data_IF_576936274271
#
_entry.id   IF_576936274271
#
_cell.length_a   1.000
_cell.length_b   1.000
_cell.length_c   1.000
_cell.angle_alpha   90.00
_cell.angle_beta   90.00
_cell.angle_gamma   90.00
#
_symmetry.space_group_name_H-M   'P 1'
#
loop_
_entity.id
_entity.type
_entity.pdbx_description
1 polymer ?
#
# COMPACT_ATOMS: atom_id res chain seq x y z
N UNK A 1 13.94 -3.28 2.70
CA UNK A 1 13.22 -4.42 2.83
C UNK A 1 11.89 -3.66 3.81
N UNK A 2 11.85 -2.80 4.12
CA UNK A 2 10.75 -2.63 5.07
C UNK A 2 9.25 -2.63 4.26
N UNK A 3 8.92 -2.27 3.58
CA UNK A 3 7.79 -2.09 2.36
C UNK A 3 7.58 -3.49 2.05
N UNK A 4 8.65 -4.49 1.13
CA UNK A 4 8.39 -5.64 0.60
C UNK A 4 8.33 -6.60 2.09
N UNK A 5 8.43 -6.70 3.20
CA UNK A 5 7.99 -7.30 4.66
C UNK A 5 6.91 -7.20 4.94
N UNK A 6 6.53 -5.87 4.98
CA UNK A 6 5.19 -5.45 5.26
C UNK A 6 4.25 -5.66 4.49
N UNK A 7 4.00 -5.29 3.18
CA UNK A 7 3.42 -6.04 1.77
C UNK A 7 3.01 -7.42 2.40
N UNK A 8 4.24 -8.02 2.54
CA UNK A 8 3.74 -9.74 2.82
C UNK A 8 3.12 -10.22 4.14
N UNK A 9 3.48 -9.32 4.76
CA UNK A 9 2.53 -9.57 6.31
C UNK A 9 1.18 -9.05 6.00
N UNK A 10 0.84 -8.57 5.39
CA UNK A 10 -0.45 -7.84 5.35
C UNK A 10 -0.90 -8.53 4.08
N UNK A 11 -0.51 -9.50 3.24
CA UNK A 11 -0.74 -9.87 2.06
C UNK A 11 -0.83 -11.14 3.03
N UNK A 12 -0.14 -12.27 3.74
CA UNK A 12 -0.32 -12.96 4.77
C UNK A 12 -1.68 -13.32 5.54
N UNK A 13 -1.71 -11.71 6.18
CA UNK A 13 -2.42 -11.73 7.16
C UNK A 13 -4.61 -12.00 6.24
N UNK A 14 -4.37 -11.26 5.58
CA UNK A 14 -5.79 -10.92 4.83
C UNK A 14 -5.81 -12.10 4.31
N UNK A 15 -5.33 -13.02 3.58
CA UNK A 15 -5.48 -14.46 2.82
C UNK A 15 -5.68 -15.59 4.13
N UNK A 16 -5.13 -15.30 4.99
CA UNK A 16 -5.90 -16.02 6.33
C UNK A 16 -7.00 -15.59 7.18
N UNK A 17 -7.44 -14.46 6.85
CA UNK A 17 -8.85 -14.09 6.95
C UNK A 17 -9.66 -13.79 5.91
N UNK A 18 -9.57 -14.06 4.67
CA UNK A 18 -9.95 -14.35 3.79
C UNK A 18 -10.12 -15.27 2.66
N UNK A 19 -9.57 -16.55 2.76
CA UNK A 19 -9.00 -17.71 2.30
C UNK A 19 -9.22 -18.06 1.09
N UNK A 20 -10.70 -17.32 0.47
CA UNK A 20 -11.52 -17.60 -0.69
C UNK A 20 -11.35 -16.30 -1.97
N UNK A 21 -10.76 -15.39 -1.11
CA UNK A 21 -10.26 -13.98 -2.12
C UNK A 21 -9.44 -14.35 -3.03
N UNK A 22 -8.93 -13.46 -4.07
CA UNK A 22 -8.11 -13.76 -5.15
C UNK A 22 -6.92 -12.93 -3.93
N UNK A 23 -5.32 -13.73 -4.30
CA UNK A 23 -4.02 -12.96 -3.85
C UNK A 23 -3.59 -11.41 -4.09
N UNK A 24 -3.67 -10.67 -3.26
CA UNK A 24 -3.42 -8.79 -2.94
C UNK A 24 -2.46 -8.48 -4.25
N UNK A 25 -3.11 -7.81 -5.46
CA UNK A 25 -2.85 -7.43 -6.31
C UNK A 25 -1.93 -6.20 -6.04
N UNK A 26 -0.61 -6.23 -6.45
CA UNK A 26 0.88 -5.05 -5.83
C UNK A 26 0.69 -4.51 -7.48
N UNK A 27 0.64 -3.84 -7.48
CA UNK A 27 0.61 -3.22 -9.33
C UNK A 27 2.14 -1.92 -9.17
N UNK A 28 2.24 -0.89 -8.53
CA UNK A 28 3.32 0.04 -7.97
C UNK A 28 4.35 -0.08 -7.11
N UNK A 29 5.09 -0.33 -7.26
CA UNK A 29 6.49 -0.53 -5.87
C UNK A 29 7.62 -0.25 -6.32
N UNK A 30 9.02 0.63 -5.70
CA UNK A 30 10.29 0.79 -6.04
C UNK A 30 11.22 -0.47 -6.34
N UNK A 31 11.91 -0.60 -7.51
CA UNK A 31 12.85 -1.30 -7.17
C UNK A 31 13.86 -1.63 -6.01
N UNK A 32 14.58 -2.70 -6.42
CA UNK A 32 15.59 -3.05 -5.68
C UNK A 32 16.54 -1.71 -5.03
N UNK A 33 16.71 -1.13 -5.92
CA UNK A 33 17.54 0.00 -5.83
C UNK A 33 16.93 1.21 -5.57
N UNK A 34 16.11 1.72 -5.17
CA UNK A 34 14.70 2.66 -5.77
C UNK A 34 14.64 3.01 -7.22
N UNK A 35 13.60 3.61 -7.50
CA UNK A 35 13.24 3.91 -8.97
C UNK A 35 12.36 3.05 -9.13
N UNK A 36 10.78 3.37 -9.55
CA UNK A 36 9.85 2.46 -10.90
C UNK A 36 10.67 2.46 -11.94
N UNK A 37 9.98 2.21 -12.92
CA UNK A 37 10.30 1.76 -13.98
C UNK A 37 10.23 3.56 -14.81
N UNK A 38 10.90 4.43 -14.17
CA UNK A 38 11.20 5.28 -14.84
C UNK A 38 12.18 6.05 -15.65
N UNK A 39 11.13 5.48 -17.55
CA UNK A 39 12.58 5.82 -18.43
C UNK A 39 12.82 7.25 -18.88
N UNK A 40 12.23 7.87 -17.99
CA UNK A 40 12.26 9.45 -18.86
C UNK A 40 13.50 10.17 -17.10
N UNK A 41 13.55 9.36 -16.28
CA UNK A 41 13.69 9.86 -15.12
C UNK A 41 13.26 11.26 -14.32
N UNK A 42 11.99 11.54 -14.40
CA UNK A 42 11.44 13.07 -14.45
C UNK A 42 10.68 12.62 -13.26
N UNK A 43 10.62 11.41 -12.84
CA UNK A 43 9.50 10.90 -11.51
C UNK A 43 8.31 12.05 -11.84
N UNK A 44 7.70 11.94 -12.79
CA UNK A 44 6.50 12.94 -12.94
C UNK A 44 5.57 12.47 -11.91
N UNK A 45 4.42 13.52 -11.92
CA UNK A 45 3.01 13.24 -11.29
C UNK A 45 2.47 12.43 -11.71
N UNK A 46 1.92 11.44 -10.91
CA UNK A 46 1.82 11.34 -9.40
C UNK A 46 2.51 10.41 -8.63
N UNK A 47 4.00 9.81 -9.46
CA UNK A 47 4.66 8.68 -8.84
C UNK A 47 5.97 9.14 -7.95
N UNK A 48 6.46 10.52 -8.05
CA UNK A 48 7.18 11.08 -7.24
C UNK A 48 7.63 10.50 -6.05
N UNK A 49 6.89 10.13 -5.16
CA UNK A 49 6.87 9.65 -3.92
C UNK A 49 7.08 8.12 -3.92
N UNK A 50 7.11 7.13 -4.86
CA UNK A 50 7.43 5.99 -5.08
C UNK A 50 8.93 5.79 -5.05
N UNK A 51 9.53 7.11 -5.59
CA UNK A 51 11.06 6.62 -5.73
C UNK A 51 12.09 6.05 -4.21
N UNK A 52 11.21 6.59 -3.26
CA UNK A 52 12.02 6.08 -2.31
C UNK A 52 12.31 4.58 -1.62
N UNK A 53 11.34 4.07 -2.05
CA UNK A 53 11.41 2.45 -1.32
C UNK A 53 10.30 2.34 -0.26
N UNK A 54 9.52 3.15 -0.13
CA UNK A 54 8.13 3.12 1.16
C UNK A 54 7.07 2.89 0.79
N UNK A 55 6.90 3.17 -0.47
CA UNK A 55 5.77 2.97 -0.88
C UNK A 55 5.11 1.77 -2.09
N UNK A 56 3.71 1.63 -1.93
CA UNK A 56 3.19 0.29 -2.80
C UNK A 56 1.58 0.53 -3.30
N UNK A 57 1.32 0.63 -4.21
CA UNK A 57 0.18 0.19 -4.89
C UNK A 57 -0.81 -0.79 -4.74
N UNK A 58 -2.13 -1.29 -3.75
CA UNK A 58 -2.73 -2.48 -4.17
C UNK A 58 -4.13 -2.22 -4.85
N UNK A 59 -3.99 -3.13 -5.93
CA UNK A 59 -5.33 -2.71 -6.80
C UNK A 59 -7.04 -2.71 -5.90
N UNK A 60 -7.55 -1.89 -5.19
CA UNK A 60 -8.97 -2.35 -5.07
C UNK A 60 -10.06 -2.64 -5.30
N UNK A 61 -10.34 -2.63 -6.87
CA UNK A 61 -10.97 -3.21 -7.61
C UNK A 61 -11.38 -5.01 -7.61
N UNK A 62 -10.14 -5.00 -7.38
CA UNK A 62 -10.52 -6.60 -6.79
C UNK A 62 -10.79 -7.19 -5.14
N UNK A 63 -10.86 -5.99 -4.33
CA UNK A 63 -11.00 -6.67 -3.46
C UNK A 63 -12.46 -6.50 -2.88
N UNK A 64 -13.14 -7.70 -2.52
CA UNK A 64 -14.31 -7.19 -2.53
C UNK A 64 -14.89 -6.05 -1.42
N UNK A 65 -15.81 -5.80 -1.18
CA UNK A 65 -16.41 -4.17 -0.89
C UNK A 65 -16.48 -4.56 0.75
N UNK A 66 -17.27 -5.60 0.96
CA UNK A 66 -17.00 -6.01 2.46
C UNK A 66 -16.12 -6.71 3.18
N UNK A 67 -15.00 -6.60 2.55
CA UNK A 67 -13.76 -7.04 3.30
C UNK A 67 -12.51 -5.72 3.02
N UNK A 68 -12.92 -4.32 2.65
CA UNK A 68 -11.59 -3.51 2.74
C UNK A 68 -11.77 -2.67 3.93
N UNK A 69 -13.10 -2.78 4.61
CA UNK A 69 -12.44 -2.08 6.21
C UNK A 69 -11.34 -3.01 6.58
N UNK A 70 -11.57 -4.07 6.85
CA UNK A 70 -11.14 -5.00 7.49
C UNK A 70 -9.20 -4.90 6.75
N UNK A 71 -9.39 -5.10 5.35
CA UNK A 71 -7.73 -4.83 5.23
C UNK A 71 -7.44 -3.46 5.42
N UNK A 72 -7.99 -2.49 5.67
CA UNK A 72 -7.63 -1.36 6.01
C UNK A 72 -7.04 -1.26 7.52
N UNK A 73 -7.99 -2.31 8.66
CA UNK A 73 -6.91 -2.66 10.12
C UNK A 73 -6.18 -3.20 9.63
N UNK A 74 -6.20 -4.27 8.66
CA UNK A 74 -5.01 -5.16 8.96
C UNK A 74 -3.57 -3.88 8.45
N UNK A 75 -3.30 -3.16 7.30
CA UNK A 75 -2.65 -2.37 6.83
C UNK A 75 -1.87 -1.43 8.33
N UNK A 76 -3.13 -0.86 8.63
CA UNK A 76 -2.53 -0.11 9.87
C UNK A 76 -1.92 -0.87 11.48
N UNK A 77 -2.39 -1.84 11.67
CA UNK A 77 -1.58 -2.47 12.31
C UNK A 77 -0.26 -3.30 12.08
N UNK A 78 -0.18 -3.39 10.47
CA UNK A 78 1.26 -3.60 9.82
C UNK A 78 2.19 -2.27 9.98
N UNK A 79 1.90 -1.17 10.31
CA UNK A 79 2.58 0.06 10.41
C UNK A 79 2.48 0.83 8.65
N UNK A 80 1.92 0.68 8.03
CA UNK A 80 1.65 1.31 6.74
C UNK A 80 0.62 2.18 7.02
N UNK A 81 0.64 3.54 6.47
CA UNK A 81 -0.78 4.41 6.44
C UNK A 81 -1.28 4.43 4.93
N UNK A 82 -2.36 4.85 4.98
CA UNK A 82 -3.12 5.01 3.76
C UNK A 82 -3.24 6.38 3.39
N UNK A 83 -3.07 6.69 2.27
CA UNK A 83 -2.40 7.50 1.92
C UNK A 83 -4.00 8.37 1.24
N UNK A 84 -4.04 7.33 -0.23
CA UNK A 84 -5.50 7.65 -0.59
C UNK A 84 -6.43 6.45 -0.87
N UNK A 85 -7.61 6.94 -0.69
CA UNK A 85 -8.52 5.91 -0.67
C UNK A 85 -9.24 5.35 -1.84
N UNK A 86 -10.18 4.42 -1.54
CA UNK A 86 -10.34 3.97 -2.81
C UNK A 86 -11.46 4.22 -4.04
N UNK A 87 -10.37 4.29 -5.28
CA UNK A 87 -11.29 4.50 -6.66
C UNK A 87 -10.76 2.88 -7.24
N UNK A 88 -9.52 3.31 -7.62
CA UNK A 88 -9.11 2.01 -8.31
C UNK A 88 -8.14 0.95 -7.09
N UNK A 89 -7.43 1.85 -6.52
CA UNK A 89 -6.37 1.18 -5.77
C UNK A 89 -6.15 2.18 -4.32
N UNK A 90 -5.50 1.34 -3.31
CA UNK A 90 -4.86 1.71 -2.25
C UNK A 90 -3.45 2.25 -2.35
N UNK A 91 -3.28 3.38 -1.80
CA UNK A 91 -1.86 3.65 -1.67
C UNK A 91 -1.28 3.57 -0.34
N UNK A 92 -0.14 3.05 -0.08
CA UNK A 92 0.14 2.04 0.77
C UNK A 92 1.75 3.08 1.24
N UNK A 93 1.73 3.52 2.26
CA UNK A 93 3.37 4.26 2.78
C UNK A 93 3.87 3.75 4.15
N UNK A 94 5.13 3.20 4.38
CA UNK A 94 5.62 2.49 5.07
C UNK A 94 6.89 3.21 5.76
N UNK A 95 6.90 4.88 5.36
CA UNK A 95 7.91 5.86 5.69
C UNK A 95 7.59 5.96 7.32
N UNK A 96 8.96 5.49 7.78
CA UNK A 96 8.71 5.18 9.34
C UNK A 96 8.68 6.71 10.25
N UNK A 97 6.88 6.71 10.75
CA UNK A 97 6.87 7.71 11.63
C UNK A 97 7.65 7.93 12.58
N UNK A 98 8.00 8.98 13.03
CA UNK A 98 8.26 10.10 13.81
C UNK A 98 6.57 10.02 14.91
N UNK A 99 6.51 9.04 15.89
CA UNK A 99 5.53 9.68 16.93
C UNK A 99 5.01 10.81 17.31
N UNK A 100 4.56 11.45 16.14
CA UNK A 100 3.20 12.43 15.76
C UNK A 100 2.99 12.96 14.68
N UNK A 101 1.69 12.40 14.18
CA UNK A 101 0.09 13.06 13.85
C UNK A 101 -0.61 12.03 13.23
N UNK A 102 -1.81 12.64 13.87
CA UNK A 102 -3.07 12.04 14.07
C UNK A 102 -3.42 11.34 12.13
N UNK A 103 -4.06 10.01 12.38
CA UNK A 103 -4.46 9.58 10.42
C UNK A 103 -5.14 10.04 10.16
N UNK A 104 -4.91 11.02 8.67
CA UNK A 104 -5.34 11.21 7.96
C UNK A 104 -7.09 10.37 7.84
N UNK A 105 -7.56 11.21 7.24
CA UNK A 105 -9.38 11.40 7.33
C UNK A 105 -9.63 9.89 6.74
N UNK A 106 -10.18 9.10 7.12
CA UNK A 106 -11.07 7.58 6.95
C UNK A 106 -11.01 7.72 5.88
N UNK A 107 -10.87 6.46 5.23
CA UNK A 107 -12.26 6.42 3.89
C UNK A 107 -13.13 6.39 4.66
N UNK A 108 -14.62 7.13 3.84
CA UNK A 108 -16.49 6.96 3.31
C UNK A 108 -16.50 5.62 3.04
#
# INVERSE_FOLDING_TARGET
>A
MITVNGIQAIAAQYMREFPMDLPLPIMRMSLPKGGLFDIDDNWAPPLVQHRLGWEVDVKSVYIPQEHRSRLEEIVKAKGAQIIVCPGEYYHLDFTPQTPTQEAGPMCD
#
